data_IF_419257514494
#
_entry.id   IF_419257514494
#
_cell.length_a   1.000
_cell.length_b   1.000
_cell.length_c   1.000
_cell.angle_alpha   90.00
_cell.angle_beta   90.00
_cell.angle_gamma   90.00
#
_symmetry.space_group_name_H-M   'P 1'
#
loop_
_entity.id
_entity.type
_entity.pdbx_description
1 polymer ?
#
# COMPACT_ATOMS: atom_id res chain seq x y z
N UNK A 1 -30.93 -30.61 -18.25
CA UNK A 1 -32.02 -29.30 -17.70
C UNK A 1 -33.42 -29.09 -18.22
N UNK A 2 -34.02 -29.78 -19.31
CA UNK A 2 -35.29 -29.58 -20.07
C UNK A 2 -35.93 -30.42 -18.81
N UNK A 3 -35.05 -32.12 -18.24
CA UNK A 3 -35.81 -32.86 -17.68
C UNK A 3 -36.62 -32.14 -16.44
N UNK A 4 -35.43 -31.56 -15.73
CA UNK A 4 -35.63 -30.87 -14.61
C UNK A 4 -36.80 -29.82 -14.04
N UNK A 5 -36.50 -29.19 -15.22
CA UNK A 5 -37.82 -28.04 -15.83
C UNK A 5 -39.29 -28.34 -15.69
N UNK A 6 -39.41 -30.06 -16.73
CA UNK A 6 -40.83 -30.32 -17.07
C UNK A 6 -41.05 -31.02 -15.83
N UNK A 7 -40.21 -31.63 -14.97
CA UNK A 7 -40.11 -32.35 -13.38
C UNK A 7 -40.81 -31.36 -12.37
N UNK A 8 -40.01 -30.04 -12.32
CA UNK A 8 -40.75 -29.05 -11.36
C UNK A 8 -42.21 -28.55 -11.79
N UNK A 9 -42.58 -28.09 -13.20
CA UNK A 9 -43.63 -27.87 -13.47
C UNK A 9 -45.11 -28.89 -13.41
N UNK A 10 -44.43 -30.34 -13.65
CA UNK A 10 -45.32 -31.10 -12.96
C UNK A 10 -45.80 -31.13 -11.65
N UNK A 11 -44.59 -31.11 -10.74
CA UNK A 11 -44.66 -30.85 -9.06
C UNK A 11 -45.29 -29.57 -8.54
N UNK A 12 -44.98 -28.35 -9.41
CA UNK A 12 -45.76 -27.42 -9.51
C UNK A 12 -47.30 -27.55 -9.53
N UNK A 13 -48.08 -28.42 -10.95
CA UNK A 13 -49.69 -29.16 -10.98
C UNK A 13 -49.81 -29.60 -9.86
N UNK A 14 -49.02 -30.80 -9.69
CA UNK A 14 -49.17 -31.96 -7.94
C UNK A 14 -49.95 -30.89 -7.12
N UNK A 15 -49.16 -29.82 -6.40
CA UNK A 15 -48.98 -29.36 -5.31
C UNK A 15 -50.06 -28.48 -5.84
N UNK A 16 -50.65 -27.76 -6.12
CA UNK A 16 -51.47 -26.79 -6.61
C UNK A 16 -53.14 -27.76 -6.94
N UNK A 17 -53.33 -28.42 -7.85
CA UNK A 17 -54.16 -29.30 -8.58
C UNK A 17 -54.64 -30.19 -7.82
N UNK A 18 -53.63 -31.19 -6.39
CA UNK A 18 -53.76 -32.32 -5.79
C UNK A 18 -53.37 -32.17 -4.55
N UNK A 19 -53.31 -31.06 -3.47
CA UNK A 19 -52.84 -30.36 -2.44
C UNK A 19 -52.60 -31.57 -1.40
N UNK A 20 -53.91 -31.74 -1.30
CA UNK A 20 -54.19 -33.00 0.19
C UNK A 20 -54.04 -34.14 -0.60
N UNK A 21 -53.45 -34.88 -1.72
CA UNK A 21 -52.84 -36.04 -1.39
C UNK A 21 -51.62 -36.30 -1.23
N UNK A 22 -50.98 -37.68 -1.41
CA UNK A 22 -50.04 -38.07 -0.24
C UNK A 22 -48.35 -37.95 -1.32
N UNK A 23 -49.14 -37.38 -2.90
CA UNK A 23 -48.45 -36.91 -3.88
C UNK A 23 -48.07 -35.53 -3.96
N UNK A 24 -48.36 -34.67 -3.21
CA UNK A 24 -48.22 -33.30 -2.98
C UNK A 24 -46.72 -33.37 -2.05
N UNK A 25 -45.45 -32.59 -2.36
CA UNK A 25 -44.25 -32.53 -1.95
C UNK A 25 -43.59 -31.33 -2.53
N UNK A 26 -43.63 -30.49 -1.34
CA UNK A 26 -43.22 -29.13 -1.53
C UNK A 26 -41.86 -29.03 -1.61
N UNK A 27 -41.29 -29.96 -0.75
CA UNK A 27 -39.35 -30.27 -0.53
C UNK A 27 -39.18 -30.94 -1.72
N UNK A 28 -39.49 -32.17 -2.36
CA UNK A 28 -39.16 -32.33 -3.57
C UNK A 28 -39.23 -30.97 -4.70
N UNK A 29 -40.53 -30.52 -4.73
CA UNK A 29 -40.40 -29.34 -5.67
C UNK A 29 -39.54 -28.12 -5.36
N UNK A 30 -38.75 -28.48 -4.55
CA UNK A 30 -37.98 -27.40 -4.04
C UNK A 30 -36.12 -28.12 -4.08
N UNK A 31 -35.88 -29.09 -4.12
CA UNK A 31 -35.15 -29.91 -4.22
C UNK A 31 -34.93 -30.02 -6.33
N UNK A 32 -36.00 -29.97 -6.69
CA UNK A 32 -35.77 -30.55 -8.31
C UNK A 32 -35.59 -28.53 -8.87
N UNK A 33 -35.62 -27.83 -8.44
CA UNK A 33 -35.61 -26.28 -8.41
C UNK A 33 -33.79 -26.00 -8.37
N UNK A 34 -33.59 -26.52 -7.03
CA UNK A 34 -32.08 -25.86 -6.45
C UNK A 34 -31.36 -27.11 -7.67
N UNK A 35 -31.52 -28.43 -8.20
CA UNK A 35 -31.01 -28.74 -8.75
C UNK A 35 -30.86 -28.95 -10.05
N UNK A 36 -32.16 -27.82 -10.84
CA UNK A 36 -31.85 -26.51 -12.03
C UNK A 36 -30.90 -26.06 -11.74
N UNK A 37 -30.76 -25.07 -10.80
CA UNK A 37 -30.32 -23.37 -10.33
C UNK A 37 -28.38 -24.34 -10.05
N UNK A 38 -28.40 -25.28 -9.88
CA UNK A 38 -27.14 -25.90 -9.63
C UNK A 38 -26.52 -26.24 -10.88
N UNK A 39 -27.15 -27.13 -11.78
CA UNK A 39 -26.89 -27.45 -12.58
C UNK A 39 -26.75 -26.14 -14.32
N UNK A 40 -27.16 -24.99 -14.01
CA UNK A 40 -27.20 -23.49 -14.66
C UNK A 40 -25.79 -23.03 -14.03
N UNK A 41 -25.37 -22.91 -12.71
CA UNK A 41 -24.31 -21.99 -12.29
C UNK A 41 -22.91 -23.44 -12.11
N UNK A 42 -22.80 -24.10 -12.81
CA UNK A 42 -21.87 -25.16 -12.80
C UNK A 42 -20.64 -25.12 -13.93
N UNK A 43 -20.84 -24.36 -14.82
CA UNK A 43 -20.24 -23.45 -15.87
C UNK A 43 -19.45 -22.14 -15.34
N UNK A 44 -19.99 -21.46 -14.58
CA UNK A 44 -19.74 -20.13 -13.71
C UNK A 44 -18.88 -20.81 -12.77
N UNK A 45 -19.55 -21.34 -11.71
CA UNK A 45 -17.92 -22.32 -10.73
C UNK A 45 -16.90 -22.63 -11.30
N UNK A 46 -16.87 -23.61 -12.23
CA UNK A 46 -15.71 -24.10 -12.82
C UNK A 46 -14.86 -23.33 -13.72
N UNK A 47 -15.37 -21.66 -14.62
CA UNK A 47 -14.91 -20.78 -14.85
C UNK A 47 -14.05 -19.87 -13.53
N UNK A 48 -14.78 -19.98 -12.81
CA UNK A 48 -14.13 -19.48 -11.16
C UNK A 48 -12.82 -20.01 -10.54
N UNK A 49 -13.16 -21.36 -10.77
CA UNK A 49 -11.75 -22.16 -10.65
C UNK A 49 -10.55 -22.09 -11.36
N UNK A 50 -10.93 -22.09 -12.43
CA UNK A 50 -9.83 -21.81 -13.76
C UNK A 50 -9.67 -20.37 -13.71
N UNK A 51 -9.86 -19.07 -13.30
CA UNK A 51 -9.83 -17.80 -13.39
C UNK A 51 -8.50 -17.84 -11.90
N UNK A 52 -9.04 -18.73 -10.99
CA UNK A 52 -8.40 -18.71 -9.87
C UNK A 52 -6.98 -19.73 -10.03
N UNK A 53 -6.50 -20.20 -10.51
CA UNK A 53 -5.96 -21.25 -10.91
C UNK A 53 -5.08 -20.28 -11.70
N UNK A 54 -5.36 -19.62 -13.06
CA UNK A 54 -4.17 -18.52 -13.40
C UNK A 54 -4.28 -17.19 -12.89
N UNK A 55 -5.29 -16.74 -11.72
CA UNK A 55 -4.47 -15.66 -10.83
C UNK A 55 -3.01 -16.76 -10.37
N UNK A 56 -2.85 -17.56 -9.91
CA UNK A 56 -2.34 -18.15 -9.29
C UNK A 56 -0.54 -18.15 -10.31
N UNK A 57 -1.02 -18.51 -11.07
CA UNK A 57 -0.33 -19.08 -12.09
C UNK A 57 0.76 -17.41 -12.27
N UNK A 58 -0.07 -16.54 -12.45
CA UNK A 58 0.15 -15.59 -12.67
C UNK A 58 1.12 -14.68 -11.92
N UNK A 59 0.80 -14.85 -10.09
CA UNK A 59 1.49 -14.57 -9.33
C UNK A 59 2.94 -15.37 -9.05
N UNK A 60 2.84 -16.17 -9.49
CA UNK A 60 4.30 -17.33 -9.71
C UNK A 60 5.14 -16.84 -10.76
N UNK A 61 4.66 -16.14 -11.78
CA UNK A 61 5.02 -15.23 -12.83
C UNK A 61 5.21 -14.18 -12.61
N UNK A 62 5.11 -13.21 -11.48
CA UNK A 62 5.08 -12.12 -11.04
C UNK A 62 4.39 -10.99 -11.67
N UNK A 63 3.47 -11.29 -12.05
CA UNK A 63 2.86 -10.72 -13.08
C UNK A 63 1.30 -10.07 -12.79
N UNK A 64 1.62 -9.33 -11.45
CA UNK A 64 0.55 -8.99 -10.49
C UNK A 64 -1.13 -8.02 -11.36
N UNK A 65 -0.54 -7.65 -12.16
CA UNK A 65 -1.79 -7.18 -13.11
C UNK A 65 -2.24 -7.71 -13.51
N UNK A 66 -2.06 -8.97 -14.11
CA UNK A 66 -2.86 -10.07 -14.76
C UNK A 66 -3.11 -11.10 -13.63
N UNK A 67 -2.86 -11.30 -12.30
CA UNK A 67 -3.30 -11.82 -11.33
C UNK A 67 -4.61 -11.16 -10.40
N UNK A 68 -4.25 -9.65 -10.71
CA UNK A 68 -5.52 -9.19 -10.06
C UNK A 68 -6.68 -8.87 -11.12
N UNK A 69 -6.57 -8.83 -12.32
CA UNK A 69 -7.54 -8.93 -13.68
C UNK A 69 -8.51 -10.65 -13.28
N UNK A 70 -7.32 -11.48 -13.25
CA UNK A 70 -8.17 -12.44 -12.47
C UNK A 70 -8.77 -12.77 -11.99
N UNK A 71 -8.61 -12.44 -10.41
CA UNK A 71 -9.59 -12.24 -9.41
C UNK A 71 -10.18 -11.45 -9.45
N UNK A 72 -10.31 -10.42 -9.82
CA UNK A 72 -11.45 -9.48 -10.65
C UNK A 72 -12.98 -9.63 -10.99
N UNK A 73 -12.33 -10.90 -12.05
CA UNK A 73 -13.12 -11.90 -13.02
C UNK A 73 -13.80 -12.52 -12.11
N UNK A 74 -13.05 -13.21 -11.48
CA UNK A 74 -13.50 -14.13 -10.58
C UNK A 74 -14.55 -13.93 -9.42
N UNK A 75 -14.23 -12.80 -8.56
CA UNK A 75 -15.15 -12.37 -7.64
C UNK A 75 -16.60 -11.50 -8.89
N UNK A 76 -16.48 -11.13 -9.26
CA UNK A 76 -17.36 -11.06 -10.19
C UNK A 76 -18.67 -12.31 -10.58
N UNK A 77 -17.71 -13.01 -10.83
CA UNK A 77 -18.40 -14.15 -11.53
C UNK A 77 -19.12 -14.53 -10.51
N UNK A 78 -18.31 -15.13 -9.28
CA UNK A 78 -19.13 -15.67 -8.11
C UNK A 78 -20.29 -14.60 -7.70
N UNK A 79 -20.38 -13.38 -7.24
CA UNK A 79 -21.50 -12.57 -7.19
C UNK A 79 -22.48 -12.52 -8.16
N UNK A 80 -22.39 -12.97 -9.24
CA UNK A 80 -23.45 -13.55 -10.37
C UNK A 80 -23.89 -14.40 -10.20
N UNK A 81 -23.28 -15.28 -9.87
CA UNK A 81 -23.84 -16.70 -9.64
C UNK A 81 -24.24 -16.24 -8.13
N UNK A 82 -24.16 -15.58 -7.01
CA UNK A 82 -24.95 -15.77 -5.52
C UNK A 82 -26.11 -14.77 -5.83
N UNK A 83 -26.52 -14.50 -7.57
CA UNK A 83 -27.53 -13.40 -7.50
C UNK A 83 -28.43 -13.81 -8.73
N UNK A 84 -27.97 -14.32 -9.51
CA UNK A 84 -28.91 -15.21 -10.71
C UNK A 84 -29.17 -16.50 -10.19
N UNK A 85 -28.89 -17.47 -9.72
CA UNK A 85 -28.72 -18.35 -9.07
C UNK A 85 -28.90 -18.79 -7.51
N UNK A 86 -29.60 -18.09 -6.44
CA UNK A 86 -29.69 -17.81 -5.37
C UNK A 86 -29.50 -19.43 -4.37
N UNK A 87 -30.24 -19.57 -5.15
CA UNK A 87 -30.80 -21.63 -4.64
C UNK A 87 -29.75 -22.73 -4.98
N UNK A 88 -28.70 -22.51 -5.98
CA UNK A 88 -27.86 -23.34 -6.13
C UNK A 88 -26.63 -23.70 -5.47
N UNK A 89 -26.68 -24.70 -5.22
CA UNK A 89 -25.16 -25.52 -4.18
C UNK A 89 -23.85 -24.70 -4.53
N UNK A 90 -23.61 -24.15 -5.43
CA UNK A 90 -22.30 -22.85 -5.18
C UNK A 90 -22.25 -21.61 -5.06
N UNK A 91 -23.54 -21.32 -4.35
CA UNK A 91 -23.73 -19.93 -3.55
C UNK A 91 -23.06 -20.09 -2.21
N UNK A 92 -21.99 -18.95 -2.87
CA UNK A 92 -21.50 -19.08 -1.31
C UNK A 92 -20.97 -17.63 -1.15
N UNK A 93 -21.32 -16.94 -0.16
CA UNK A 93 -20.76 -16.08 0.67
C UNK A 93 -19.34 -15.87 0.71
N UNK A 94 -18.51 -16.88 1.96
CA UNK A 94 -17.60 -17.36 2.18
C UNK A 94 -17.11 -17.15 1.22
N UNK A 95 -16.84 -18.08 0.14
CA UNK A 95 -15.96 -17.92 -1.27
C UNK A 95 -15.54 -16.32 -1.99
N UNK A 96 -16.95 -15.64 -1.97
CA UNK A 96 -16.75 -14.48 -2.42
C UNK A 96 -15.84 -13.48 -1.41
N UNK A 97 -16.15 -13.51 -0.28
CA UNK A 97 -15.27 -12.34 0.74
C UNK A 97 -14.27 -12.98 0.68
N UNK A 98 -13.72 -14.78 0.44
CA UNK A 98 -12.14 -15.14 0.32
C UNK A 98 -11.60 -14.30 -0.95
N UNK A 99 -12.25 -14.67 -2.24
CA UNK A 99 -11.86 -14.04 -3.72
C UNK A 99 -11.79 -12.45 -3.49
N UNK A 100 -12.80 -11.95 -2.91
CA UNK A 100 -11.88 -10.35 -2.56
C UNK A 100 -10.96 -10.44 -1.85
N UNK A 101 -10.65 -10.45 -0.99
CA UNK A 101 -9.48 -10.65 -0.02
C UNK A 101 -8.31 -10.85 -0.78
N UNK A 102 -8.59 -11.37 -1.92
CA UNK A 102 -7.59 -11.96 -2.56
C UNK A 102 -6.93 -11.04 -3.43
N UNK A 103 -8.28 -10.71 -3.93
CA UNK A 103 -8.32 -9.42 -5.14
C UNK A 103 -7.69 -7.95 -4.78
N UNK A 104 -8.49 -8.00 -3.21
CA UNK A 104 -7.67 -6.67 -2.43
C UNK A 104 -6.22 -6.25 -2.55
N UNK A 105 -5.30 -7.70 -1.61
CA UNK A 105 -4.28 -8.05 -1.57
C UNK A 105 -3.53 -7.56 -2.71
N UNK A 106 -3.69 -8.54 -3.62
CA UNK A 106 -2.89 -8.15 -5.30
C UNK A 106 -2.71 -7.20 -5.33
N UNK A 107 -3.96 -6.46 -5.72
CA UNK A 107 -4.23 -4.71 -6.05
C UNK A 107 -3.20 -3.87 -5.02
N UNK A 108 -3.41 -4.06 -4.31
CA UNK A 108 -2.22 -3.44 -3.07
C UNK A 108 -0.84 -3.86 -3.18
N UNK A 109 -0.39 -4.99 -3.44
CA UNK A 109 0.53 -5.23 -3.78
C UNK A 109 1.21 -4.98 -5.11
N UNK A 110 0.43 -4.92 -5.63
CA UNK A 110 1.06 -4.30 -6.99
C UNK A 110 1.24 -2.91 -6.88
N UNK A 111 0.19 -1.97 -6.46
CA UNK A 111 0.13 -0.73 -6.48
C UNK A 111 1.71 -0.41 -5.11
N UNK A 112 1.66 -1.10 -4.28
CA UNK A 112 3.05 -0.86 -3.53
C UNK A 112 4.20 -1.05 -3.83
N UNK A 113 4.15 -1.69 -4.75
CA UNK A 113 5.61 -2.45 -5.87
C UNK A 113 5.87 -1.20 -6.87
N UNK A 114 4.92 -0.60 -7.35
CA UNK A 114 4.80 0.67 -7.90
C UNK A 114 5.47 1.83 -7.32
N UNK A 115 5.02 1.75 -5.81
CA UNK A 115 5.63 2.74 -5.00
C UNK A 115 7.02 2.55 -4.58
N UNK A 116 7.33 1.23 -4.39
CA UNK A 116 8.65 0.97 -4.13
C UNK A 116 9.92 1.39 -5.38
N UNK A 117 9.02 1.13 -6.04
CA UNK A 117 9.70 1.38 -7.60
C UNK A 117 10.02 2.87 -7.50
N UNK A 118 8.88 3.92 -7.70
CA UNK A 118 9.12 4.94 -7.91
C UNK A 118 10.16 5.96 -6.48
N UNK A 119 10.16 5.12 -5.15
CA UNK A 119 10.70 5.69 -4.26
C UNK A 119 12.07 5.52 -4.45
N UNK A 120 12.66 4.56 -5.32
CA UNK A 120 13.97 4.20 -5.62
C UNK A 120 14.90 5.75 -6.62
N UNK A 121 13.72 5.60 -7.58
CA UNK A 121 13.97 6.83 -8.67
C UNK A 121 14.16 7.98 -7.51
N UNK A 122 13.10 8.03 -7.06
CA UNK A 122 12.78 9.35 -6.27
C UNK A 122 13.94 9.82 -5.07
N UNK A 123 14.69 8.76 -4.71
CA UNK A 123 16.15 8.65 -3.38
C UNK A 123 17.14 9.21 -4.31
N UNK A 124 17.05 8.46 -5.66
CA UNK A 124 18.34 8.87 -6.67
C UNK A 124 18.27 10.24 -7.43
N UNK A 125 17.16 10.71 -7.51
CA UNK A 125 16.96 11.96 -7.81
C UNK A 125 17.22 13.17 -7.01
N UNK A 126 16.50 12.69 -5.71
CA UNK A 126 17.40 13.79 -4.49
C UNK A 126 18.68 13.56 -4.25
N UNK A 127 19.21 12.99 -4.05
CA UNK A 127 21.02 12.07 -3.95
C UNK A 127 21.82 13.08 -4.81
N UNK A 128 20.66 13.22 -5.98
CA UNK A 128 21.46 13.89 -7.47
C UNK A 128 21.21 15.55 -7.49
N UNK A 129 20.27 15.62 -6.33
CA UNK A 129 19.59 17.00 -6.36
C UNK A 129 19.13 17.75 -7.43
N UNK A 130 18.47 16.39 -7.94
CA UNK A 130 17.44 17.18 -8.69
C UNK A 130 15.92 17.04 -8.50
N UNK A 131 15.88 18.23 -7.68
CA UNK A 131 14.40 18.64 -6.66
C UNK A 131 13.27 17.94 -7.62
N UNK A 132 13.65 19.00 -8.81
CA UNK A 132 11.89 19.39 -9.56
C UNK A 132 11.56 17.94 -9.91
N UNK A 133 12.39 17.24 -10.51
CA UNK A 133 12.16 15.32 -11.06
C UNK A 133 11.56 15.04 -9.81
N UNK A 134 12.50 14.54 -8.54
CA UNK A 134 11.92 14.34 -6.98
C UNK A 134 10.72 14.55 -6.43
N UNK A 135 10.48 15.96 -6.77
CA UNK A 135 8.60 16.59 -6.64
C UNK A 135 8.07 15.68 -7.32
N UNK A 136 7.89 15.52 -8.81
CA UNK A 136 7.17 14.72 -9.70
C UNK A 136 6.91 13.56 -9.15
N UNK A 137 7.91 12.56 -8.14
CA UNK A 137 8.02 11.09 -7.66
C UNK A 137 7.31 11.68 -6.71
N UNK A 138 7.73 12.36 -5.59
CA UNK A 138 7.05 12.57 -4.28
C UNK A 138 5.60 12.60 -4.38
N UNK A 139 4.82 13.05 -5.28
CA UNK A 139 3.88 13.47 -5.58
C UNK A 139 2.79 12.11 -6.07
N UNK A 140 3.30 11.66 -7.02
CA UNK A 140 2.88 10.44 -7.36
C UNK A 140 2.98 9.42 -6.39
N UNK A 141 3.66 8.90 -5.57
CA UNK A 141 4.11 7.81 -4.51
C UNK A 141 2.85 8.67 -3.34
N UNK A 142 2.60 10.14 -3.31
CA UNK A 142 1.86 10.47 -2.46
C UNK A 142 0.35 10.08 -2.89
N UNK A 143 0.31 9.85 -3.98
CA UNK A 143 -1.28 9.82 -4.83
C UNK A 143 -1.54 8.18 -4.26
N UNK A 144 -0.51 7.71 -4.73
CA UNK A 144 -0.89 5.87 -4.42
C UNK A 144 -0.93 6.05 -2.77
N UNK A 145 0.21 5.94 -2.38
CA UNK A 145 -0.17 6.18 -0.36
C UNK A 145 -1.79 6.60 -0.28
N UNK A 146 -1.79 7.68 -0.67
CA UNK A 146 -3.74 7.88 -0.63
C UNK A 146 -5.05 6.78 -0.99
N UNK A 147 -4.37 6.28 -1.96
CA UNK A 147 -5.93 5.97 -2.76
C UNK A 147 -5.30 3.96 -1.87
N UNK A 148 -4.09 3.81 -2.08
CA UNK A 148 -3.69 2.48 -1.02
C UNK A 148 -4.89 2.59 0.15
N UNK A 149 -4.73 3.61 1.11
CA UNK A 149 -5.73 3.77 2.28
C UNK A 149 -6.99 3.43 1.84
N UNK A 150 -7.78 4.29 0.79
CA UNK A 150 -9.03 4.36 0.67
C UNK A 150 -9.09 3.11 -0.14
N UNK A 151 -8.51 2.51 -0.78
CA UNK A 151 -9.35 1.36 -1.78
C UNK A 151 -8.98 0.07 -0.94
N UNK A 152 -8.23 0.14 0.13
CA UNK A 152 -7.77 -1.54 0.37
C UNK A 152 -7.80 -0.98 2.11
N UNK A 153 -8.23 -0.75 3.27
CA UNK A 153 -8.40 -0.20 4.62
C UNK A 153 -8.18 -1.53 4.64
N UNK A 154 -7.95 -2.93 4.58
CA UNK A 154 -8.27 -4.00 5.15
C UNK A 154 -6.75 -5.05 4.51
N UNK A 155 -6.15 -4.06 3.87
CA UNK A 155 -4.89 -4.61 3.91
C UNK A 155 -3.92 -4.86 4.55
N UNK A 156 -3.17 -5.42 4.86
CA UNK A 156 -2.39 -5.25 6.08
C UNK A 156 -0.65 -5.31 5.35
N UNK A 157 -0.90 -4.78 4.42
CA UNK A 157 0.67 -4.35 3.39
C UNK A 157 0.99 -3.13 3.72
N UNK A 158 0.30 -2.55 4.95
CA UNK A 158 0.81 -1.18 4.72
C UNK A 158 2.24 -0.75 5.49
N UNK A 159 2.57 0.01 4.66
CA UNK A 159 4.64 0.40 4.96
C UNK A 159 4.46 1.90 5.58
N UNK A 160 4.35 2.13 6.82
CA UNK A 160 3.76 3.16 7.78
C UNK A 160 5.36 4.15 7.61
N UNK A 161 6.32 3.28 6.88
CA UNK A 161 7.72 4.33 7.02
C UNK A 161 7.80 4.70 5.75
N UNK A 162 7.26 4.19 5.11
CA UNK A 162 6.65 4.94 3.39
C UNK A 162 5.81 6.00 3.37
N UNK A 163 4.87 5.64 4.20
CA UNK A 163 3.70 6.48 3.97
C UNK A 163 4.26 8.06 5.12
N UNK A 164 5.11 7.63 6.11
CA UNK A 164 5.25 8.64 6.79
C UNK A 164 6.47 9.66 6.20
N UNK A 165 7.42 9.03 5.51
CA UNK A 165 8.39 9.66 4.20
C UNK A 165 7.30 10.70 3.22
N UNK A 166 6.72 10.18 2.09
CA UNK A 166 6.35 10.86 1.63
C UNK A 166 4.79 11.75 2.26
N UNK A 167 4.49 11.79 3.25
CA UNK A 167 3.37 12.70 3.56
C UNK A 167 4.52 13.94 4.20
N UNK A 168 5.40 13.56 4.84
CA UNK A 168 6.65 14.75 5.13
C UNK A 168 7.11 15.53 3.92
N UNK A 169 7.73 14.51 2.74
CA UNK A 169 8.46 15.33 1.79
C UNK A 169 7.58 16.22 0.95
N UNK A 170 5.95 15.39 0.70
CA UNK A 170 4.84 16.38 0.29
C UNK A 170 4.72 17.61 1.27
N UNK A 171 5.00 17.71 2.24
CA UNK A 171 4.74 18.81 3.34
C UNK A 171 6.33 19.53 2.79
N UNK A 172 7.14 19.79 2.47
CA UNK A 172 8.37 20.69 2.08
C UNK A 172 8.70 20.58 0.62
N UNK A 173 8.10 20.14 -0.46
CA UNK A 173 8.26 19.98 -2.01
C UNK A 173 8.59 21.09 -2.38
N UNK A 174 7.84 22.31 -1.97
CA UNK A 174 8.38 23.41 -2.16
C UNK A 174 9.78 24.77 -1.88
N UNK A 175 9.98 23.67 -0.69
CA UNK A 175 11.32 24.16 -0.27
C UNK A 175 12.21 23.06 -0.50
N UNK A 176 12.08 21.99 -1.12
CA UNK A 176 13.05 20.85 -0.78
C UNK A 176 14.26 21.14 -1.45
N UNK A 177 13.94 22.35 -2.75
CA UNK A 177 16.04 22.74 -3.18
C UNK A 177 16.38 23.41 -2.43
N UNK A 178 15.61 24.64 -1.72
CA UNK A 178 16.49 25.28 -0.32
C UNK A 178 16.67 24.21 0.48
N UNK A 179 16.14 23.84 1.32
CA UNK A 179 16.70 22.44 2.41
C UNK A 179 17.81 21.70 1.94
N UNK A 180 17.72 21.45 0.73
CA UNK A 180 19.21 20.67 0.45
C UNK A 180 20.09 21.39 -0.12
N UNK A 181 19.99 22.72 -0.06
CA UNK A 181 20.76 23.45 -0.24
C UNK A 181 21.39 23.87 0.82
N UNK A 182 20.46 23.80 1.83
CA UNK A 182 21.03 24.20 3.17
C UNK A 182 22.12 23.29 3.68
N UNK A 183 21.74 22.21 3.65
CA UNK A 183 22.29 21.18 4.31
C UNK A 183 23.92 21.23 3.53
N UNK A 184 23.78 21.20 2.26
CA UNK A 184 24.71 20.59 1.37
C UNK A 184 26.00 21.78 1.83
N UNK A 185 25.50 22.67 1.81
CA UNK A 185 26.54 24.11 2.05
C UNK A 185 27.19 23.89 3.92
N UNK A 186 26.85 23.19 4.34
CA UNK A 186 27.17 22.26 5.55
C UNK A 186 27.98 21.17 5.61
N UNK A 187 27.88 20.81 4.60
CA UNK A 187 28.68 18.72 5.05
C UNK A 187 30.04 19.11 4.86
N UNK A 188 31.13 18.96 5.52
CA UNK A 188 32.93 18.47 5.52
C UNK A 188 32.70 17.28 5.34
N UNK A 189 33.91 16.37 4.71
CA UNK A 189 34.37 14.98 4.43
C UNK A 189 35.17 14.84 5.86
N UNK A 190 35.21 13.75 6.20
CA UNK A 190 35.65 13.39 7.73
C UNK A 190 37.32 13.69 7.80
N UNK A 191 38.19 13.74 8.46
CA UNK A 191 39.43 14.06 8.05
C UNK A 191 40.17 12.61 7.78
N UNK A 192 40.57 12.61 6.66
CA UNK A 192 41.20 11.21 6.16
C UNK A 192 40.29 10.12 5.57
N UNK A 193 39.01 10.66 5.16
CA UNK A 193 38.08 9.69 4.73
C UNK A 193 37.07 10.90 3.88
N UNK A 194 36.96 10.92 2.49
CA UNK A 194 36.37 11.85 1.91
C UNK A 194 35.04 11.76 1.69
N UNK A 195 34.95 10.26 1.94
CA UNK A 195 32.82 9.63 1.89
C UNK A 195 31.82 9.67 2.69
N UNK A 196 32.27 9.51 4.06
CA UNK A 196 31.40 10.05 5.14
C UNK A 196 31.99 11.39 5.17
N UNK A 197 30.36 12.53 4.83
CA UNK A 197 29.92 13.76 5.39
C UNK A 197 29.87 14.18 6.56
N UNK A 198 29.88 15.46 7.47
CA UNK A 198 29.13 15.53 8.35
C UNK A 198 29.29 16.71 8.56
N UNK A 199 27.72 17.65 9.31
CA UNK A 199 27.71 18.87 9.76
C UNK A 199 28.53 19.35 10.18
N UNK A 200 29.58 20.68 9.68
CA UNK A 200 30.57 21.55 10.71
C UNK A 200 29.95 22.69 11.34
N UNK A 201 28.94 22.50 11.91
CA UNK A 201 28.10 23.06 12.87
C UNK A 201 26.98 22.57 13.22
N UNK A 202 27.01 23.32 14.82
CA UNK A 202 25.55 22.56 15.12
C UNK A 202 23.99 22.73 14.16
N UNK A 203 23.27 22.35 14.56
CA UNK A 203 22.05 22.38 13.88
C UNK A 203 20.95 23.62 14.28
N UNK A 204 21.35 24.66 13.86
CA UNK A 204 20.46 25.92 14.36
C UNK A 204 19.21 25.55 14.35
N UNK A 205 18.40 26.71 15.25
CA UNK A 205 17.12 26.75 15.48
C UNK A 205 15.70 26.85 14.27
N UNK A 206 16.21 27.37 13.17
CA UNK A 206 16.06 27.87 12.00
C UNK A 206 15.46 27.04 11.27
N UNK A 207 16.73 26.12 10.98
CA UNK A 207 16.90 24.84 10.31
C UNK A 207 15.98 23.75 10.85
N UNK A 208 16.13 23.44 12.24
CA UNK A 208 15.38 22.36 12.82
C UNK A 208 13.79 22.29 12.80
N UNK A 209 13.39 23.57 12.82
CA UNK A 209 11.95 24.20 12.46
C UNK A 209 11.52 23.71 10.96
N UNK A 210 12.60 24.44 10.11
CA UNK A 210 11.86 23.66 8.79
C UNK A 210 12.16 22.46 8.41
N UNK A 211 12.59 21.23 8.96
CA UNK A 211 12.39 20.27 9.33
C UNK A 211 11.41 19.20 10.27
N UNK A 212 11.82 19.78 10.94
CA UNK A 212 10.63 19.31 12.50
C UNK A 212 9.05 20.19 12.58
N UNK A 213 8.88 21.85 12.70
CA UNK A 213 7.40 21.92 11.91
C UNK A 213 7.11 22.40 13.46
N UNK A 214 8.10 22.65 14.79
CA UNK A 214 7.77 22.87 16.07
C UNK A 214 9.65 23.36 16.41
N UNK A 215 9.48 24.43 17.70
CA UNK A 215 10.69 24.96 18.11
C UNK A 215 10.69 24.65 19.54
N UNK A 216 11.79 23.62 20.26
CA UNK A 216 11.96 22.72 21.57
C UNK A 216 12.43 23.79 22.56
N UNK A 217 13.50 24.82 21.74
CA UNK A 217 14.47 25.04 22.52
C UNK A 217 13.94 26.34 23.39
N UNK A 218 14.84 26.40 24.54
CA UNK A 218 13.94 27.42 25.63
C UNK A 218 14.15 28.83 25.40
N UNK A 219 15.64 29.04 24.59
CA UNK A 219 16.39 30.41 24.36
C UNK A 219 15.92 30.88 22.71
N UNK A 220 14.67 31.62 22.38
CA UNK A 220 14.92 31.79 21.11
C UNK A 220 15.42 32.60 20.64
N UNK A 221 15.94 32.16 19.25
CA UNK A 221 16.57 32.71 18.18
C UNK A 221 17.19 32.22 16.81
N UNK A 222 16.81 32.31 15.96
CA UNK A 222 16.52 31.51 14.61
C UNK A 222 18.23 30.98 14.67
N UNK A 223 19.13 32.32 14.86
CA UNK A 223 20.88 31.48 14.73
C UNK A 223 21.14 30.67 15.74
N UNK A 224 20.56 30.61 17.18
CA UNK A 224 20.92 29.55 17.92
C UNK A 224 20.82 27.95 17.71
N UNK A 225 22.10 27.23 18.32
CA UNK A 225 22.21 26.00 18.17
C UNK A 225 20.20 25.86 18.83
N UNK A 226 19.98 24.63 18.33
CA UNK A 226 18.80 23.72 18.77
C UNK A 226 18.80 23.04 19.91
N UNK A 227 18.02 23.52 21.48
CA UNK A 227 17.98 22.77 22.59
C UNK A 227 16.86 22.46 22.91
N UNK A 228 17.06 21.63 24.41
CA UNK A 228 16.16 21.12 25.01
C UNK A 228 15.17 19.64 24.12
N UNK A 229 15.69 19.35 23.11
CA UNK A 229 15.19 18.32 22.49
C UNK A 229 15.83 16.39 23.03
N UNK A 230 14.96 15.97 22.76
CA UNK A 230 15.26 14.43 23.73
C UNK A 230 16.17 13.34 22.54
N UNK A 231 16.34 12.89 22.86
CA UNK A 231 17.40 11.72 21.92
C UNK A 231 16.71 11.54 20.41
N UNK A 232 15.56 10.98 20.80
CA UNK A 232 14.23 10.13 19.88
C UNK A 232 14.26 11.90 18.86
N UNK A 233 14.09 13.12 19.18
CA UNK A 233 13.84 14.28 17.95
C UNK A 233 15.15 13.95 17.14
N UNK A 234 16.11 14.30 18.08
CA UNK A 234 17.55 13.71 17.00
C UNK A 234 17.72 12.86 16.08
N UNK A 235 16.98 11.62 16.23
CA UNK A 235 16.84 10.53 15.62
C UNK A 235 16.09 10.82 14.29
N UNK A 236 15.04 11.14 15.09
CA UNK A 236 14.09 11.57 13.67
C UNK A 236 14.31 12.80 12.39
N UNK A 237 15.15 13.82 13.31
CA UNK A 237 15.80 14.33 12.49
C UNK A 237 16.65 14.34 11.81
N UNK A 238 17.65 13.43 12.18
CA UNK A 238 18.02 12.60 11.23
C UNK A 238 17.70 11.65 10.17
N UNK A 239 16.50 11.64 10.39
CA UNK A 239 16.05 10.31 9.73
C UNK A 239 15.38 11.65 8.45
N UNK A 240 14.51 12.38 8.78
CA UNK A 240 13.78 13.16 8.21
C UNK A 240 15.38 14.01 7.06
N UNK A 241 15.96 14.40 7.56
CA UNK A 241 17.26 15.13 6.48
C UNK A 241 17.31 13.88 5.45
N UNK A 242 17.84 12.81 6.11
CA UNK A 242 18.05 11.87 5.05
C UNK A 242 17.02 11.48 3.95
N UNK A 243 15.87 11.96 4.24
CA UNK A 243 14.83 11.95 2.93
C UNK A 243 14.82 13.05 2.39
N UNK A 244 15.45 13.99 2.59
CA UNK A 244 15.48 15.26 2.16
C UNK A 244 16.90 15.00 1.25
N UNK A 245 17.82 14.53 1.70
CA UNK A 245 18.67 14.28 0.96
C UNK A 245 18.65 13.26 0.37
N UNK A 246 17.89 12.08 0.12
CA UNK A 246 18.35 10.79 -0.74
C UNK A 246 19.13 10.19 0.17
N UNK A 247 19.64 10.32 1.01
CA UNK A 247 20.89 9.26 1.29
C UNK A 247 20.96 9.08 2.89
N UNK A 248 21.10 8.07 3.53
CA UNK A 248 21.50 7.94 4.78
C UNK A 248 22.29 8.95 5.64
N UNK A 249 21.39 9.14 6.69
CA UNK A 249 21.52 10.06 7.60
C UNK A 249 21.60 10.31 9.18
N UNK A 250 22.59 9.85 10.16
CA UNK A 250 22.38 9.31 10.92
C UNK A 250 23.11 10.44 12.45
N UNK A 251 23.22 10.46 13.35
CA UNK A 251 23.61 10.98 14.50
C UNK A 251 25.39 10.70 14.76
N UNK A 252 26.32 11.83 14.65
CA UNK A 252 27.97 11.17 14.58
C UNK A 252 28.07 10.82 15.55
N UNK A 253 29.15 9.56 15.58
CA UNK A 253 29.66 8.91 16.46
C UNK A 253 30.68 9.92 17.35
N UNK A 254 31.37 9.59 18.47
CA UNK A 254 32.07 10.43 19.42
C UNK A 254 33.70 10.20 19.34
N UNK A 255 33.89 9.54 18.14
CA UNK A 255 35.25 9.55 17.54
C UNK A 255 35.58 10.20 16.34
N UNK A 256 34.47 10.64 15.91
CA UNK A 256 34.17 11.53 14.72
C UNK A 256 33.83 12.91 14.84
N UNK A 257 33.03 12.91 15.83
CA UNK A 257 33.66 14.03 16.44
C UNK A 257 34.94 14.65 17.04
N UNK A 258 35.44 14.16 17.44
CA UNK A 258 36.61 13.94 18.25
C UNK A 258 37.53 14.82 17.27
N UNK A 259 37.77 13.54 15.93
CA UNK A 259 38.90 14.14 14.75
C UNK A 259 38.10 15.39 14.25
N UNK A 260 36.90 15.97 14.13
CA UNK A 260 37.18 17.07 13.58
C UNK A 260 37.45 18.03 14.28
N UNK A 261 37.37 18.45 15.69
CA UNK A 261 37.78 19.09 16.76
C UNK A 261 39.21 19.04 16.71
N UNK A 262 40.44 17.77 16.67
CA UNK A 262 41.50 17.50 16.48
C UNK A 262 41.83 17.99 14.88
N UNK A 263 41.12 18.48 14.48
CA UNK A 263 41.38 18.81 12.67
C UNK A 263 41.28 20.11 12.71
N UNK A 264 40.75 20.68 13.76
CA UNK A 264 40.12 22.63 13.84
C UNK A 264 39.06 22.61 12.76
N UNK A 265 38.39 22.08 12.22
CA UNK A 265 37.22 21.98 11.30
C UNK A 265 35.76 22.42 11.72
N UNK A 266 35.60 22.11 13.17
CA UNK A 266 34.67 22.11 13.50
C UNK A 266 35.15 22.99 15.27
N UNK A 267 34.26 24.35 15.39
CA UNK A 267 34.44 25.48 16.28
C UNK A 267 33.34 25.11 17.63
#
# INVERSE_FOLDING_TARGET
>A
MESYTKARELMDEVNTRFARTKFADVGFRAQLWATELSLQGANETAEVDVLVAGAVEAIVGENLIKAAEYYTRAVALQDELNREWPQSRFVSSARFEELESKRQATLAEALMREARTLDQVANELLAKRRALGAVEQVEAIHELMTRFAEEFPRSNLSDEGLGKKYSFLMSVREQLRELQDLFYERLVPLPGNDAPMIMRELVDQETYVKVMRFNPSKNRDDALPVDSIQWANAKELSVRVGWVLGREVRLPQADEISQLTAAGVMA
#
